data_IF_732334955408
#
_entry.id   IF_732334955408
#
_cell.length_a   1.000
_cell.length_b   1.000
_cell.length_c   1.000
_cell.angle_alpha   90.00
_cell.angle_beta   90.00
_cell.angle_gamma   90.00
#
_symmetry.space_group_name_H-M   'P 1'
#
loop_
_entity.id
_entity.type
_entity.pdbx_description
1 polymer ?
#
# COMPACT_ATOMS: atom_id res chain seq x y z
N UNK A 1 -39.23 -31.25 0.87
CA UNK A 1 -38.09 -32.05 1.22
C UNK A 1 -36.95 -30.54 0.14
N UNK A 2 -36.52 -29.26 1.61
CA UNK A 2 -35.59 -28.17 0.58
C UNK A 2 -34.77 -28.96 1.31
N UNK A 3 -33.98 -28.49 0.00
CA UNK A 3 -32.03 -28.72 0.62
C UNK A 3 -31.67 -27.40 0.99
N UNK A 4 -30.82 -26.82 1.88
CA UNK A 4 -30.43 -26.48 2.39
C UNK A 4 -29.40 -25.46 1.44
N UNK A 5 -28.94 -24.03 1.54
CA UNK A 5 -28.41 -23.57 0.63
C UNK A 5 -26.85 -23.24 1.32
N UNK A 6 -26.44 -23.70 -0.22
CA UNK A 6 -24.76 -23.20 -0.29
C UNK A 6 -23.62 -22.68 0.95
N UNK A 7 -23.22 -23.90 1.90
CA UNK A 7 -22.03 -23.32 2.73
C UNK A 7 -21.40 -22.01 1.98
N UNK A 8 -21.46 -21.23 2.59
CA UNK A 8 -20.72 -19.95 2.70
C UNK A 8 -18.88 -20.18 3.00
N UNK A 9 -18.50 -20.63 1.51
CA UNK A 9 -16.58 -20.52 1.50
C UNK A 9 -16.38 -19.19 1.91
N UNK A 10 -15.61 -19.43 3.22
CA UNK A 10 -15.30 -18.42 3.79
C UNK A 10 -13.71 -18.74 3.05
N UNK A 11 -13.74 -18.44 1.81
CA UNK A 11 -12.08 -18.00 1.31
C UNK A 11 -11.40 -17.19 1.70
N UNK A 12 -10.70 -17.37 2.13
CA UNK A 12 -9.64 -16.15 2.88
C UNK A 12 -9.09 -15.52 1.80
N UNK A 13 -9.81 -14.24 1.42
CA UNK A 13 -9.74 -13.53 0.15
C UNK A 13 -8.35 -13.00 -0.02
N UNK A 14 -7.74 -14.16 -0.48
CA UNK A 14 -6.29 -12.99 -1.50
C UNK A 14 -6.44 -12.24 -2.36
N UNK A 15 -7.09 -11.18 -1.99
CA UNK A 15 -7.09 -9.89 -3.47
C UNK A 15 -5.92 -9.03 -2.59
N UNK A 16 -4.36 -9.38 -2.47
CA UNK A 16 -3.55 -8.62 -1.96
C UNK A 16 -2.91 -8.63 -3.07
N UNK A 17 -2.87 -8.67 -4.49
CA UNK A 17 -2.42 -8.91 -5.54
C UNK A 17 -2.88 -7.70 -6.87
N UNK A 18 -4.01 -7.12 -5.96
CA UNK A 18 -4.68 -6.04 -6.28
C UNK A 18 -4.49 -4.64 -6.56
N UNK A 19 -3.42 -3.98 -7.28
CA UNK A 19 -2.85 -2.57 -6.33
C UNK A 19 -3.78 -1.73 -5.92
N UNK A 20 -3.54 -1.35 -5.28
CA UNK A 20 -4.28 -0.29 -4.56
C UNK A 20 -4.01 1.44 -4.54
N UNK A 21 -4.78 2.40 -5.14
CA UNK A 21 -4.03 3.32 -5.17
C UNK A 21 -4.85 4.33 -4.58
N UNK A 22 -3.32 5.36 -3.58
CA UNK A 22 -4.27 6.17 -2.35
C UNK A 22 -3.81 7.44 -3.32
N UNK A 23 -4.05 8.43 -2.50
CA UNK A 23 -4.13 10.02 -2.70
C UNK A 23 -3.97 10.43 -1.65
N UNK A 24 -2.75 11.87 -1.46
CA UNK A 24 -2.51 11.78 -0.27
C UNK A 24 -2.54 13.45 -0.48
N UNK A 25 -2.60 14.36 0.01
CA UNK A 25 -2.12 16.09 0.45
C UNK A 25 -1.47 16.03 1.48
N UNK A 26 0.11 16.57 0.89
CA UNK A 26 1.30 16.57 1.94
C UNK A 26 1.90 18.27 2.13
N UNK A 27 2.64 18.70 3.08
CA UNK A 27 2.88 20.08 3.00
C UNK A 27 3.88 20.03 1.57
N UNK A 28 4.41 21.15 1.24
CA UNK A 28 5.00 21.63 0.24
C UNK A 28 7.09 20.91 0.60
N UNK A 29 7.01 21.70 1.68
CA UNK A 29 8.40 20.97 2.52
C UNK A 29 8.61 19.46 2.16
N UNK A 30 7.79 18.40 2.61
CA UNK A 30 7.77 17.25 2.52
C UNK A 30 8.42 16.74 1.37
N UNK A 31 6.94 16.92 0.45
CA UNK A 31 7.54 17.30 -0.83
C UNK A 31 8.41 17.35 -1.52
N UNK A 32 9.72 18.49 -1.25
CA UNK A 32 10.74 18.47 -1.42
C UNK A 32 11.62 17.29 -0.84
N UNK A 33 11.43 17.18 0.16
CA UNK A 33 12.54 16.49 0.65
C UNK A 33 12.25 15.00 0.44
N UNK A 34 10.97 14.75 0.07
CA UNK A 34 11.20 13.34 -0.58
C UNK A 34 11.52 13.53 -2.40
N UNK A 35 11.80 14.47 -3.17
CA UNK A 35 11.79 14.45 -4.46
C UNK A 35 13.71 14.38 -4.46
N UNK A 36 14.28 15.29 -3.30
CA UNK A 36 15.67 15.14 -2.98
C UNK A 36 16.41 13.72 -2.80
N UNK A 37 15.55 13.45 -2.06
CA UNK A 37 16.07 11.85 -1.55
C UNK A 37 15.47 10.78 -2.83
N UNK A 38 14.43 11.04 -3.60
CA UNK A 38 14.09 10.47 -4.69
C UNK A 38 15.45 10.19 -5.70
N UNK A 39 15.99 11.28 -6.08
CA UNK A 39 16.70 11.55 -6.68
C UNK A 39 18.60 10.77 -6.51
N UNK A 40 18.50 11.18 -4.81
CA UNK A 40 19.50 10.86 -4.95
C UNK A 40 19.57 8.88 -4.52
N UNK A 41 18.58 8.62 -4.01
CA UNK A 41 18.61 6.91 -4.54
C UNK A 41 18.55 6.43 -5.65
N UNK A 42 18.22 7.46 -6.79
CA UNK A 42 17.43 7.01 -8.00
C UNK A 42 16.38 6.20 -8.24
N UNK A 43 15.42 6.53 -7.44
CA UNK A 43 14.16 5.54 -8.03
C UNK A 43 13.03 6.69 -8.02
N UNK A 44 12.00 6.24 -8.59
CA UNK A 44 10.74 7.26 -8.59
C UNK A 44 9.90 7.67 -7.49
N UNK A 45 9.37 9.03 -6.94
CA UNK A 45 8.80 9.33 -5.92
C UNK A 45 7.64 7.97 -5.65
N UNK A 46 7.01 7.93 -6.53
CA UNK A 46 6.09 6.54 -5.67
C UNK A 46 6.33 4.91 -5.51
N UNK A 47 7.69 4.92 -5.68
CA UNK A 47 8.48 3.41 -5.25
C UNK A 47 9.24 3.72 -4.09
N UNK A 48 9.65 5.25 -4.18
CA UNK A 48 10.25 5.64 -2.89
C UNK A 48 8.68 5.71 -1.40
N UNK A 49 8.11 6.28 -1.85
CA UNK A 49 6.71 6.16 -1.08
C UNK A 49 6.11 4.94 -0.58
N UNK A 50 5.79 4.07 -1.30
CA UNK A 50 5.94 2.59 -1.29
C UNK A 50 6.21 1.72 -0.14
N UNK A 51 7.63 2.40 -0.73
CA UNK A 51 9.40 1.82 0.46
C UNK A 51 8.79 2.15 1.77
N UNK A 52 8.57 3.47 1.89
CA UNK A 52 8.38 3.93 3.44
C UNK A 52 7.54 3.77 4.06
N UNK A 53 6.27 3.26 3.32
CA UNK A 53 4.54 3.07 3.74
C UNK A 53 5.40 1.33 4.25
N UNK A 54 5.70 0.63 3.73
CA UNK A 54 6.20 -0.93 4.05
C UNK A 54 6.82 -0.68 5.47
N UNK A 55 8.18 0.43 5.20
CA UNK A 55 9.01 0.59 6.08
C UNK A 55 8.39 0.73 7.88
N UNK A 56 7.28 2.03 7.13
CA UNK A 56 6.45 2.18 8.22
C UNK A 56 5.81 1.38 8.96
N UNK A 57 5.36 0.47 8.71
CA UNK A 57 4.33 -0.85 9.46
C UNK A 57 5.08 -2.13 9.89
N UNK A 58 6.64 -2.47 8.95
CA UNK A 58 7.19 -3.35 9.86
C UNK A 58 7.79 -3.00 10.98
N UNK A 59 7.55 -2.22 11.67
CA UNK A 59 8.10 -1.35 12.89
C UNK A 59 7.26 -1.28 14.25
N UNK A 60 6.46 -2.18 13.95
CA UNK A 60 5.33 -2.64 14.52
C UNK A 60 4.79 -3.97 15.44
N UNK A 61 5.92 -4.65 16.05
CA UNK A 61 5.93 -5.40 16.50
C UNK A 61 4.72 -6.22 17.34
#
# INVERSE_FOLDING_TARGET
MTMPLDSFSQGTKTCFLVPKRITVTIPASLFRDLVERSQEEGRSLSNLASFLLERSLELNP
#
